data_IF_898803805241
#
_entry.id   IF_898803805241
#
_cell.length_a   1.000
_cell.length_b   1.000
_cell.length_c   1.000
_cell.angle_alpha   90.00
_cell.angle_beta   90.00
_cell.angle_gamma   90.00
#
_symmetry.space_group_name_H-M   'P 1'
#
loop_
_entity.id
_entity.type
_entity.pdbx_description
1 polymer ?
#
# COMPACT_ATOMS: atom_id res chain seq x y z
N UNK A 1 -7.37 -1.13 -0.93
CA UNK A 1 -7.19 -0.05 -2.16
C UNK A 1 -8.28 0.02 -3.11
N UNK A 2 -8.22 1.52 -2.99
CA UNK A 2 -9.71 1.97 -3.94
C UNK A 2 -8.80 2.49 -5.68
N UNK A 3 -7.64 2.93 -5.65
CA UNK A 3 -7.10 3.29 -6.86
C UNK A 3 -5.53 2.59 -6.70
N UNK A 4 -4.95 2.24 -7.66
CA UNK A 4 -3.38 2.33 -8.31
C UNK A 4 -3.65 2.42 -9.77
N UNK A 5 -2.08 3.43 -10.14
CA UNK A 5 -1.62 3.56 -11.31
C UNK A 5 -0.49 3.66 -11.14
N UNK A 6 0.26 2.79 -12.21
CA UNK A 6 2.03 2.51 -12.61
C UNK A 6 2.09 4.16 -13.43
N UNK A 7 3.16 4.77 -13.15
CA UNK A 7 3.79 5.90 -14.16
C UNK A 7 4.99 5.73 -14.52
N UNK A 8 5.65 4.36 -14.22
CA UNK A 8 6.63 3.66 -14.67
C UNK A 8 7.93 4.49 -14.51
N UNK A 9 7.92 5.10 -13.25
CA UNK A 9 8.79 5.68 -12.19
C UNK A 9 8.33 5.58 -10.83
N UNK A 10 7.24 5.39 -10.39
CA UNK A 10 6.02 5.20 -9.18
C UNK A 10 4.98 4.54 -9.44
N UNK A 11 4.28 3.74 -8.32
CA UNK A 11 3.18 3.47 -8.13
C UNK A 11 2.41 4.40 -7.14
N UNK A 12 1.20 4.98 -7.68
CA UNK A 12 0.39 6.07 -7.18
C UNK A 12 -0.84 5.37 -6.93
N UNK A 13 -1.52 5.64 -5.84
CA UNK A 13 -2.39 4.89 -5.13
C UNK A 13 -3.41 5.60 -3.49
N UNK A 14 -4.38 5.00 -3.69
CA UNK A 14 -5.30 5.31 -2.50
C UNK A 14 -5.20 4.07 -1.67
N UNK A 15 -4.69 3.66 -0.07
CA UNK A 15 -5.00 3.09 0.71
C UNK A 15 -6.31 3.50 1.28
N UNK A 16 -7.38 1.81 1.52
CA UNK A 16 -8.58 2.70 2.52
C UNK A 16 -8.48 1.75 3.13
N UNK A 17 -9.27 2.21 4.61
CA UNK A 17 -9.39 1.26 5.72
C UNK A 17 -10.57 0.58 5.43
N UNK A 18 -10.46 -0.80 5.53
CA UNK A 18 -11.83 -1.26 5.30
C UNK A 18 -12.42 -1.73 6.55
N UNK A 19 -11.39 -1.69 7.68
CA UNK A 19 -12.47 -1.54 9.27
C UNK A 19 -13.40 -0.82 9.19
N UNK A 20 -14.11 -1.32 10.65
CA UNK A 20 -15.55 -0.37 11.38
C UNK A 20 -15.15 0.50 12.36
N UNK A 21 -13.69 0.41 12.47
CA UNK A 21 -12.97 1.30 14.12
C UNK A 21 -11.68 1.90 13.28
N UNK A 22 -11.09 3.00 13.66
CA UNK A 22 -9.67 3.76 13.31
C UNK A 22 -8.21 2.73 13.22
N UNK A 23 -7.69 2.17 11.94
CA UNK A 23 -6.39 1.93 12.49
C UNK A 23 -5.29 2.93 12.79
N UNK A 24 -3.94 2.19 12.91
CA UNK A 24 -3.34 3.31 13.49
C UNK A 24 -2.35 3.06 12.41
N UNK A 25 -1.27 4.73 12.43
CA UNK A 25 -0.22 4.45 11.42
C UNK A 25 0.67 4.15 12.28
N UNK A 26 1.97 3.73 11.46
CA UNK A 26 2.69 3.96 10.35
C UNK A 26 1.79 2.90 9.54
N UNK A 27 0.85 3.32 8.17
CA UNK A 27 0.63 2.34 6.62
C UNK A 27 1.75 1.76 5.86
N UNK A 28 2.12 0.60 5.94
CA UNK A 28 3.23 0.16 4.84
C UNK A 28 2.28 0.08 3.55
N UNK A 29 2.76 0.04 2.71
CA UNK A 29 2.67 -0.09 1.23
C UNK A 29 3.51 -1.15 0.65
N UNK A 30 3.23 -2.29 -0.03
CA UNK A 30 4.21 -3.26 -0.46
C UNK A 30 4.01 -3.68 -1.97
N UNK A 31 4.90 -3.07 -2.94
CA UNK A 31 4.60 -3.57 -4.06
C UNK A 31 5.21 -4.96 -4.91
N UNK A 32 4.77 -5.50 -4.96
CA UNK A 32 5.61 -6.82 -5.88
C UNK A 32 5.64 -7.29 -7.19
N UNK A 33 6.08 -7.24 -8.08
CA UNK A 33 6.65 -7.19 -9.35
C UNK A 33 6.79 -8.35 -9.47
N UNK A 34 5.82 -8.70 -10.81
CA UNK A 34 5.83 -10.36 -11.09
C UNK A 34 6.18 -10.16 -12.71
N UNK A 35 6.58 -11.51 -13.37
CA UNK A 35 6.60 -12.16 -14.47
C UNK A 35 5.12 -12.67 -14.64
N UNK A 36 5.26 -12.90 -16.13
CA UNK A 36 4.00 -13.54 -16.37
C UNK A 36 3.90 -15.28 -16.19
N UNK A 37 5.32 -15.46 -15.65
CA UNK A 37 4.63 -17.02 -15.06
C UNK A 37 4.54 -17.06 -13.46
N UNK A 38 4.30 -15.87 -12.82
CA UNK A 38 3.87 -15.18 -11.38
C UNK A 38 5.30 -15.43 -10.77
N UNK A 39 6.60 -15.48 -11.47
CA UNK A 39 8.18 -15.61 -10.24
C UNK A 39 8.62 -13.83 -9.98
N UNK A 40 8.53 -14.01 -9.06
CA UNK A 40 8.92 -12.77 -8.08
C UNK A 40 9.88 -11.79 -8.97
N UNK A 41 9.96 -10.58 -9.02
CA UNK A 41 11.20 -10.31 -9.68
C UNK A 41 11.69 -9.36 -8.53
N UNK A 42 10.86 -8.41 -8.10
CA UNK A 42 11.38 -7.13 -7.15
C UNK A 42 10.45 -7.06 -6.20
N UNK A 43 10.31 -6.25 -5.63
CA UNK A 43 9.79 -5.88 -4.27
C UNK A 43 10.23 -4.74 -3.96
N UNK A 44 9.00 -3.24 -3.84
CA UNK A 44 9.34 -1.81 -3.01
C UNK A 44 8.23 -1.55 -2.31
N UNK A 45 8.79 -0.93 -1.29
CA UNK A 45 8.29 -0.36 -0.04
C UNK A 45 7.98 0.89 -0.04
N UNK A 46 6.73 1.85 0.35
CA UNK A 46 6.89 2.53 0.79
C UNK A 46 5.25 2.77 2.15
N UNK A 47 4.93 4.28 2.22
CA UNK A 47 4.14 4.56 3.44
C UNK A 47 2.93 5.68 2.69
N UNK A 48 1.79 4.81 3.09
CA UNK A 48 1.14 5.94 2.84
C UNK A 48 1.28 7.45 3.40
N UNK A 49 0.88 8.64 2.98
CA UNK A 49 1.05 10.09 3.31
C UNK A 49 0.10 10.18 4.74
N UNK A 50 -0.75 9.73 4.83
CA UNK A 50 -1.28 10.25 6.25
C UNK A 50 -0.07 9.60 7.39
N UNK A 51 0.11 10.15 8.68
CA UNK A 51 0.78 9.74 9.00
C UNK A 51 0.45 9.92 10.81
N UNK A 52 -1.47 9.65 10.94
CA UNK A 52 -2.43 9.58 12.24
C UNK A 52 -2.84 8.59 11.66
N UNK A 53 -3.94 8.46 13.05
CA UNK A 53 -5.15 7.52 12.82
C UNK A 53 -6.05 7.82 11.20
N UNK A 54 -6.46 6.42 10.78
CA UNK A 54 -7.37 6.75 9.80
C UNK A 54 -8.86 6.02 10.24
N UNK A 55 -9.11 6.71 10.00
CA UNK A 55 -10.50 6.64 10.80
C UNK A 55 -11.43 5.27 9.92
N UNK A 56 -12.51 4.66 10.36
CA UNK A 56 -13.09 3.67 9.39
C UNK A 56 -13.87 3.67 8.13
N UNK A 57 -13.07 3.48 6.89
CA UNK A 57 -13.86 4.04 5.99
C UNK A 57 -12.87 4.58 5.14
N UNK A 58 -11.77 5.59 6.35
CA UNK A 58 -11.08 6.66 5.45
C UNK A 58 -9.85 6.28 4.83
N UNK A 59 -9.99 7.15 4.09
CA UNK A 59 -8.66 6.79 2.85
C UNK A 59 -7.67 8.16 2.69
N UNK A 60 -6.17 7.67 2.16
CA UNK A 60 -5.38 8.25 2.17
C UNK A 60 -4.21 7.84 1.17
N UNK A 61 -3.84 8.65 0.18
CA UNK A 61 -2.78 8.72 -1.08
C UNK A 61 -1.48 7.82 -0.47
N UNK A 62 -1.20 7.49 -1.59
CA UNK A 62 0.74 6.68 -1.17
C UNK A 62 1.15 6.96 -2.32
N UNK A 63 2.65 6.99 -2.32
CA UNK A 63 3.77 6.74 -3.49
C UNK A 63 4.79 6.06 -3.08
N UNK A 64 5.03 5.15 -4.21
CA UNK A 64 5.97 3.89 -3.80
C UNK A 64 7.33 4.25 -5.03
N UNK A 65 8.05 4.15 -4.80
CA UNK A 65 8.94 4.57 -6.00
C UNK A 65 9.47 3.46 -6.54
N UNK A 66 9.59 3.11 -7.99
CA UNK A 66 10.19 2.04 -8.33
C UNK A 66 11.83 1.98 -8.99
N UNK A 67 12.19 3.24 -8.60
CA UNK A 67 13.88 3.58 -8.63
C UNK A 67 14.14 3.25 -10.55
N UNK A 68 12.89 3.49 -11.38
CA UNK A 68 13.38 3.39 -13.16
C UNK A 68 13.36 1.86 -12.64
N UNK A 69 12.87 0.44 -12.08
CA UNK A 69 12.72 -0.81 -12.66
C UNK A 69 11.18 -0.92 -13.17
N UNK A 70 11.36 -1.69 -14.36
CA UNK A 70 10.02 -1.74 -14.87
C UNK A 70 9.32 -3.39 -13.95
N UNK A 71 8.06 -2.96 -13.69
CA UNK A 71 6.84 -3.26 -12.63
C UNK A 71 5.25 -3.61 -13.81
N UNK A 72 5.73 -3.94 -14.81
CA UNK A 72 4.33 -4.07 -15.77
C UNK A 72 2.99 -5.09 -15.12
N UNK A 73 3.73 -6.33 -14.66
CA UNK A 73 2.65 -6.64 -13.05
C UNK A 73 2.67 -7.29 -12.16
N UNK A 74 2.03 -6.32 -11.13
CA UNK A 74 2.56 -6.59 -9.79
C UNK A 74 1.41 -7.07 -8.87
N UNK A 75 1.96 -7.14 -7.69
CA UNK A 75 0.74 -7.37 -6.72
C UNK A 75 1.23 -6.29 -5.43
N UNK A 76 -0.59 -5.66 -5.24
CA UNK A 76 0.16 -4.40 -4.07
C UNK A 76 -0.66 -4.68 -3.12
N UNK A 77 0.00 -4.31 -1.76
CA UNK A 77 -0.62 -5.01 -0.74
C UNK A 77 -0.52 -3.08 0.34
N UNK A 78 -1.35 -3.15 1.62
CA UNK A 78 -1.24 -2.17 2.58
C UNK A 78 -1.16 -2.68 4.20
N UNK A 79 -0.81 -2.23 5.10
CA UNK A 79 -0.91 -2.89 6.43
C UNK A 79 -0.76 -1.77 7.28
N UNK A 80 -1.26 -1.96 8.11
CA UNK A 80 -1.41 -1.30 9.42
C UNK A 80 -1.88 -1.49 10.29
N UNK A 81 -1.31 -0.92 12.00
CA UNK A 81 -1.52 -1.60 13.14
C UNK A 81 -2.90 -1.65 13.48
N UNK A 82 -3.92 -2.36 13.97
CA UNK A 82 -5.24 -2.64 14.65
C UNK A 82 -4.90 -2.84 16.27
N UNK A 83 -5.71 -2.05 17.21
CA UNK A 83 -5.33 -1.75 18.61
C UNK A 83 -6.61 -2.43 18.82
N UNK A 84 -7.57 -2.59 18.59
CA UNK A 84 -8.47 -3.49 18.91
C UNK A 84 -8.28 -4.87 18.70
N UNK A 85 -7.48 -5.75 17.48
CA UNK A 85 -7.36 -6.60 17.61
C UNK A 85 -5.93 -7.20 18.34
N UNK A 86 -5.50 -6.14 19.15
CA UNK A 86 -4.37 -6.50 20.21
C UNK A 86 -4.43 -6.39 21.86
N UNK A 87 -6.25 -6.50 21.85
CA UNK A 87 -6.99 -6.98 23.51
C UNK A 87 -6.46 -5.73 24.03
N UNK A 88 -6.40 -4.27 23.75
CA UNK A 88 -6.37 -3.46 24.61
C UNK A 88 -7.53 -2.47 24.29
#
# INVERSE_FOLDING_TARGET
MTEVNDTGQQIVGTVKNPRDHAVTAPYSVDVFCVDSSGTLLNEFGGFADVSTDLAAGGTSPFTVSLYGSQCAQFLIGASGYDMTAAGN
#
